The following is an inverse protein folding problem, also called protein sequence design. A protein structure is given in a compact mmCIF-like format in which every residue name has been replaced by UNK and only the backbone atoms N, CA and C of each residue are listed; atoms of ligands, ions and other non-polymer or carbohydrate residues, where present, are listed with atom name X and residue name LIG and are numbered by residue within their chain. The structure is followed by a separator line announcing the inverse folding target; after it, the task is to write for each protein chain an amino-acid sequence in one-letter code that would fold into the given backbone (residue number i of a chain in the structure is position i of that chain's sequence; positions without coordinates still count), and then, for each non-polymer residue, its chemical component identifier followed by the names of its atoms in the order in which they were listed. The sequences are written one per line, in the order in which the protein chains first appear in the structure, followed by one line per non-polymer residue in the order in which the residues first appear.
data_IF_975377927939
#
_entry.id   IF_975377927939
#
_cell.length_a   1.000
_cell.length_b   1.000
_cell.length_c   1.000
_cell.angle_alpha   90.00
_cell.angle_beta   90.00
_cell.angle_gamma   90.00
#
_symmetry.space_group_name_H-M   'P 1'
#
loop_
_entity.id
_entity.type
_entity.pdbx_description
1 polymer ?
#
# COMPACT_ATOMS: atom_id res chain seq x y z
N UNK A 1 -11.59 3.22 7.14
CA UNK A 1 -10.65 2.06 6.56
C UNK A 1 -9.53 1.65 7.49
N UNK A 2 -8.74 0.56 7.59
CA UNK A 2 -7.53 0.40 8.14
C UNK A 2 -6.50 -0.36 7.49
N UNK A 3 -5.29 -0.27 7.75
CA UNK A 3 -4.41 -0.53 6.67
C UNK A 3 -3.21 -0.84 8.10
N UNK A 4 -2.86 -2.01 7.53
CA UNK A 4 -1.68 -3.12 8.37
C UNK A 4 -0.16 -2.21 7.66
N UNK A 5 0.51 -2.15 8.79
CA UNK A 5 1.77 -1.63 8.89
C UNK A 5 3.01 -3.46 8.55
N UNK A 6 3.48 -3.45 7.39
CA UNK A 6 4.11 -5.04 7.42
C UNK A 6 5.15 -4.68 6.48
N UNK A 7 6.09 -5.69 7.37
CA UNK A 7 7.79 -6.15 6.76
C UNK A 7 7.68 -6.45 5.11
N UNK A 8 8.73 -5.72 4.47
CA UNK A 8 8.52 -5.37 3.35
C UNK A 8 8.93 -7.51 2.59
N UNK A 9 8.89 -8.34 3.08
CA UNK A 9 8.85 -9.77 1.88
C UNK A 9 6.89 -9.81 2.49
N UNK A 10 6.35 -9.74 3.59
CA UNK A 10 4.47 -9.89 3.83
C UNK A 10 3.91 -8.54 2.82
N UNK A 11 4.82 -7.66 2.79
CA UNK A 11 4.12 -6.83 1.71
C UNK A 11 4.26 -7.50 0.01
N UNK A 12 5.45 -7.81 -0.02
CA UNK A 12 5.53 -8.65 -1.22
C UNK A 12 5.31 -9.80 -1.47
N UNK A 13 4.92 -11.02 -0.67
CA UNK A 13 3.85 -11.66 -0.71
C UNK A 13 2.07 -11.56 -1.25
N UNK A 14 1.90 -11.03 -0.56
CA UNK A 14 0.62 -10.26 -0.78
C UNK A 14 0.24 -9.20 -2.30
N UNK A 15 1.23 -8.56 -2.69
CA UNK A 15 1.44 -8.13 -4.15
C UNK A 15 1.49 -8.89 -5.13
N UNK A 16 2.32 -10.23 -4.89
CA UNK A 16 2.33 -11.40 -5.70
C UNK A 16 0.99 -12.08 -5.90
N UNK A 17 0.30 -12.32 -4.41
CA UNK A 17 -1.19 -12.75 -4.64
C UNK A 17 -2.38 -12.25 -5.25
N UNK A 18 -2.23 -10.75 -4.77
CA UNK A 18 -3.09 -9.91 -5.73
C UNK A 18 -2.64 -10.04 -7.58
N UNK A 19 -1.47 -9.87 -7.78
CA UNK A 19 -0.97 -9.76 -8.93
C UNK A 19 -1.69 -11.20 -10.18
N UNK A 20 -1.29 -12.24 -8.82
CA UNK A 20 -1.79 -13.89 -9.63
C UNK A 20 -3.42 -13.91 -9.94
N UNK A 21 -4.38 -13.35 -8.84
CA UNK A 21 -5.54 -13.40 -9.08
C UNK A 21 -6.10 -12.27 -10.06
N UNK A 22 -5.39 -11.29 -10.39
CA UNK A 22 -5.98 -10.25 -11.74
C UNK A 22 -6.80 -9.25 -10.72
N UNK A 23 -6.36 -9.22 -9.42
CA UNK A 23 -7.07 -7.90 -8.83
C UNK A 23 -5.55 -6.59 -8.56
N UNK A 24 -5.70 -5.61 -8.22
CA UNK A 24 -4.73 -4.72 -7.89
C UNK A 24 -4.74 -4.71 -6.45
N UNK A 25 -3.48 -3.88 -5.75
CA UNK A 25 -3.37 -3.55 -4.34
C UNK A 25 -3.09 -2.28 -4.77
N UNK A 26 -2.85 -1.30 -3.90
CA UNK A 26 -2.31 0.05 -3.33
C UNK A 26 -1.20 -0.05 -2.61
N UNK A 27 0.05 0.43 -2.76
CA UNK A 27 1.17 0.00 -1.52
C UNK A 27 1.71 1.48 -1.56
N UNK A 28 1.22 1.48 -0.43
CA UNK A 28 2.19 3.67 0.11
C UNK A 28 3.48 3.36 0.78
N UNK A 29 4.91 3.81 0.41
CA UNK A 29 6.27 3.22 1.16
C UNK A 29 7.01 4.77 1.59
N UNK A 30 7.22 4.85 2.94
CA UNK A 30 7.89 5.64 3.52
C UNK A 30 9.39 5.13 3.49
N UNK A 31 10.08 6.20 2.59
CA UNK A 31 11.59 5.84 2.16
C UNK A 31 12.85 7.06 2.91
N UNK A 32 13.45 6.45 3.83
CA UNK A 32 14.61 7.36 4.26
C UNK A 32 15.41 7.86 2.98
N UNK A 33 15.68 8.48 2.29
CA UNK A 33 16.42 9.08 0.72
C UNK A 33 18.04 8.92 1.55
N UNK A 34 18.33 9.57 2.80
CA UNK A 34 19.61 9.22 3.15
C UNK A 34 20.31 8.27 3.66
N UNK A 35 19.71 7.55 4.04
CA UNK A 35 20.08 5.83 3.63
C UNK A 35 19.76 5.07 3.11
N UNK A 36 18.85 5.73 1.92
CA UNK A 36 18.33 4.66 0.83
C UNK A 36 17.90 3.30 1.65
N UNK A 37 16.90 3.40 2.68
CA UNK A 37 16.24 2.31 3.32
C UNK A 37 14.45 2.55 3.12
N UNK A 38 14.01 1.42 2.86
CA UNK A 38 12.24 1.80 3.44
C UNK A 38 11.89 1.57 5.14
N UNK A 39 11.42 2.89 5.36
CA UNK A 39 10.99 2.67 6.69
C UNK A 39 9.68 2.15 6.94
N UNK A 40 9.00 2.25 6.26
CA UNK A 40 7.87 1.23 6.55
C UNK A 40 7.12 1.18 4.67
N UNK A 41 6.45 -0.32 4.65
CA UNK A 41 5.41 0.02 3.33
C UNK A 41 4.24 -0.14 4.23
N UNK A 42 2.65 0.35 3.87
CA UNK A 42 1.92 0.21 3.92
C UNK A 42 0.78 -0.76 2.43
N UNK A 43 0.17 -1.10 3.08
CA UNK A 43 -0.69 -2.15 1.70
C UNK A 43 -2.12 -2.13 1.84
N UNK A 44 -2.65 -1.45 1.03
CA UNK A 44 -4.31 -2.32 1.10
C UNK A 44 -4.55 -3.24 2.02
N UNK A 45 -5.52 -3.17 2.92
CA UNK A 45 -6.31 -4.31 3.74
C UNK A 45 -6.89 -5.49 2.40
N UNK A 46 -7.55 -5.15 1.40
CA UNK A 46 -8.44 -5.58 0.39
C UNK A 46 -7.49 -5.42 -0.63
N UNK A 47 -8.39 -6.35 -2.29
CA UNK A 47 -7.74 -6.31 -3.17
C UNK A 47 -8.91 -5.47 -4.08
N UNK A 48 -8.69 -5.04 -5.37
CA UNK A 48 -9.58 -3.99 -6.44
C UNK A 48 -9.61 -5.23 -7.07
N UNK A 49 -10.91 -4.89 -8.13
CA UNK A 49 -11.25 -5.44 -9.24
C UNK A 49 -10.15 -4.72 -10.73
N UNK A 50 -10.23 -3.01 -10.45
CA UNK A 50 -9.97 -2.54 -11.75
C UNK A 50 -8.71 -1.47 -10.53
N UNK A 51 -7.91 -0.98 -11.78
CA UNK A 51 -6.55 -0.14 -11.24
C UNK A 51 -6.99 1.22 -10.45
N UNK A 52 -7.86 1.89 -11.63
CA UNK A 52 -8.22 2.71 -10.95
C UNK A 52 -8.58 3.13 -9.75
N UNK A 53 -9.67 2.09 -9.17
CA UNK A 53 -10.46 1.42 -7.47
C UNK A 53 -9.05 1.60 -6.67
N UNK A 54 -8.44 1.14 -6.80
CA UNK A 54 -6.85 0.58 -6.02
C UNK A 54 -5.97 2.28 -5.67
N UNK A 55 -6.16 3.13 -7.17
CA UNK A 55 -5.18 4.08 -6.99
C UNK A 55 -6.21 5.43 -5.89
N UNK A 56 -7.44 5.33 -6.33
CA UNK A 56 -8.32 6.36 -5.70
C UNK A 56 -8.75 6.23 -4.04
N UNK A 57 -8.42 4.26 -4.19
CA UNK A 57 -8.47 4.96 -2.61
C UNK A 57 -7.50 4.72 -1.90
N UNK A 58 -6.09 4.42 -2.30
CA UNK A 58 -4.81 4.69 -1.85
C UNK A 58 -4.67 6.33 -1.53
N UNK A 59 -5.12 7.12 -2.53
CA UNK A 59 -4.68 8.75 -2.70
C UNK A 59 -6.33 8.94 -1.55
N UNK A 60 -7.54 8.40 -1.31
CA UNK A 60 -7.75 8.95 -0.20
C UNK A 60 -7.53 8.38 1.03
N UNK A 61 -6.42 7.41 1.53
CA UNK A 61 -6.01 7.08 2.17
C UNK A 61 -4.96 8.16 2.46
N UNK A 62 -3.92 8.47 1.51
CA UNK A 62 -2.93 9.42 2.11
C UNK A 62 -3.28 10.85 2.34
N UNK A 63 -4.34 11.33 1.97
CA UNK A 63 -5.47 12.39 2.41
C UNK A 63 -5.13 12.47 3.58
N UNK A 64 -6.30 11.16 4.26
CA UNK A 64 -6.57 10.99 5.43
C UNK A 64 -5.93 11.17 6.43
N UNK A 65 -4.11 10.44 5.92
CA UNK A 65 -3.10 10.91 6.67
C UNK A 65 -2.57 11.93 7.14
N UNK A 66 -2.76 13.32 6.08
CA UNK A 66 -2.28 14.10 6.32
C UNK A 66 -3.13 14.99 7.14
N UNK A 67 -4.74 14.49 6.81
CA UNK A 67 -5.46 15.25 7.73
C UNK A 67 -5.48 14.92 9.40
N UNK A 68 -4.96 13.73 9.56
CA UNK A 68 -4.81 13.37 11.01
C UNK A 68 -3.49 13.90 11.61
N UNK A 69 -2.60 14.92 11.05
CA UNK A 69 -1.30 15.09 11.16
C UNK A 69 -1.20 16.47 11.43
#
# INVERSE_FOLDING_TARGET
MKAKVNDSDEVRAFVQTAEQSGAYVWVITLVDFGAQKVKRSLVSDETYAMRAAAQDAGDAYLKALEEDR
#
